data_IF_004372520345
#
_entry.id   IF_004372520345
#
_cell.length_a   1.000
_cell.length_b   1.000
_cell.length_c   1.000
_cell.angle_alpha   90.00
_cell.angle_beta   90.00
_cell.angle_gamma   90.00
#
_symmetry.space_group_name_H-M   'P 1'
#
loop_
_entity.id
_entity.type
_entity.pdbx_description
1 polymer ?
#
# COMPACT_ATOMS: atom_id res chain seq x y z
N UNK A 1 -34.87 31.55 5.88
CA UNK A 1 -33.65 30.79 5.57
C UNK A 1 -32.63 30.24 6.55
N UNK A 2 -33.59 29.41 7.50
CA UNK A 2 -32.21 28.90 8.56
C UNK A 2 -31.91 27.14 8.53
N UNK A 3 -33.34 26.44 7.78
CA UNK A 3 -32.29 25.00 7.82
C UNK A 3 -31.73 25.35 6.90
N UNK A 4 -31.50 25.76 5.59
CA UNK A 4 -30.14 25.43 4.56
C UNK A 4 -28.40 25.52 5.53
N UNK A 5 -28.78 26.06 6.90
CA UNK A 5 -26.78 26.25 7.28
C UNK A 5 -26.04 24.83 7.98
N UNK A 6 -27.57 24.26 8.46
CA UNK A 6 -26.73 22.62 9.68
C UNK A 6 -26.82 21.66 8.10
N UNK A 7 -27.57 21.40 7.47
CA UNK A 7 -28.00 20.38 6.17
C UNK A 7 -26.77 20.48 5.28
N UNK A 8 -26.48 21.50 4.39
CA UNK A 8 -25.90 21.81 3.84
C UNK A 8 -24.30 21.88 4.10
N UNK A 9 -23.70 21.80 5.64
CA UNK A 9 -22.78 21.96 5.94
C UNK A 9 -22.50 20.55 6.61
N UNK A 10 -23.33 19.95 7.09
CA UNK A 10 -23.52 18.36 6.86
C UNK A 10 -23.28 17.45 5.36
N UNK A 11 -23.91 17.92 4.82
CA UNK A 11 -23.35 17.43 3.02
C UNK A 11 -22.31 17.77 2.81
N UNK A 12 -21.45 18.94 3.06
CA UNK A 12 -20.28 19.46 2.40
C UNK A 12 -19.23 18.61 3.58
N UNK A 13 -19.33 18.27 4.69
CA UNK A 13 -18.58 17.49 5.23
C UNK A 13 -18.84 15.84 5.09
N UNK A 14 -19.34 15.63 4.69
CA UNK A 14 -19.45 13.93 3.82
C UNK A 14 -19.00 14.16 2.62
N UNK A 15 -19.18 14.87 1.42
CA UNK A 15 -18.40 15.00 0.07
C UNK A 15 -16.62 14.97 0.65
N UNK A 16 -16.68 16.00 1.61
CA UNK A 16 -14.72 16.08 1.79
C UNK A 16 -14.40 14.84 2.50
N UNK A 17 -15.02 14.24 3.57
CA UNK A 17 -14.75 12.59 3.66
C UNK A 17 -14.65 11.69 2.60
N UNK A 18 -15.52 11.74 2.04
CA UNK A 18 -15.35 10.99 0.85
C UNK A 18 -14.32 11.07 -0.04
N UNK A 19 -14.52 12.34 -0.22
CA UNK A 19 -12.84 13.06 -1.20
C UNK A 19 -11.48 12.52 -0.65
N UNK A 20 -11.81 12.39 1.07
CA UNK A 20 -10.54 12.09 1.41
C UNK A 20 -10.40 10.38 1.26
N UNK A 21 -11.54 9.40 1.88
CA UNK A 21 -11.46 8.26 1.65
C UNK A 21 -11.50 7.53 0.34
N UNK A 22 -11.66 7.90 -1.13
CA UNK A 22 -11.35 7.90 -2.20
C UNK A 22 -9.90 8.08 -2.24
N UNK A 23 -8.83 8.92 -1.93
CA UNK A 23 -7.44 9.39 -2.15
C UNK A 23 -6.77 8.28 -1.36
N UNK A 24 -7.28 8.08 -0.35
CA UNK A 24 -6.46 6.98 0.22
C UNK A 24 -6.62 5.42 -0.57
N UNK A 25 -7.99 5.18 -0.50
CA UNK A 25 -8.23 4.21 -1.66
C UNK A 25 -7.43 4.14 -2.81
N UNK A 26 -7.25 4.89 -3.84
CA UNK A 26 -6.38 5.25 -4.89
C UNK A 26 -4.86 4.87 -4.47
N UNK A 27 -4.64 5.28 -3.57
CA UNK A 27 -3.10 5.29 -2.82
C UNK A 27 -2.53 3.93 -2.35
N UNK A 28 -3.79 3.19 -1.98
CA UNK A 28 -3.67 2.24 -1.17
C UNK A 28 -3.67 0.60 -2.46
N UNK A 29 -4.35 1.03 -3.51
CA UNK A 29 -4.53 0.46 -4.56
C UNK A 29 -3.13 0.80 -5.41
N UNK A 30 -2.71 1.58 -5.57
CA UNK A 30 -1.26 2.24 -6.47
C UNK A 30 -0.36 1.37 -5.54
N UNK A 31 0.13 1.21 -4.16
CA UNK A 31 1.25 0.43 -3.45
C UNK A 31 0.62 -1.05 -3.55
N UNK A 32 -0.33 -0.78 -3.26
CA UNK A 32 -0.71 -2.73 -4.06
C UNK A 32 0.17 -3.16 -4.87
N UNK A 33 -0.30 -2.39 -6.12
CA UNK A 33 0.21 -2.90 -7.21
C UNK A 33 1.67 -2.95 -7.58
N UNK A 34 1.91 -1.76 -7.25
CA UNK A 34 3.66 -1.75 -6.71
C UNK A 34 4.26 -2.74 -6.15
N UNK A 35 3.49 -3.17 -4.87
CA UNK A 35 4.18 -4.31 -4.14
C UNK A 35 4.02 -5.83 -4.65
N UNK A 36 3.03 -5.70 -5.47
CA UNK A 36 2.71 -6.67 -6.01
C UNK A 36 3.61 -7.84 -6.87
N UNK A 37 4.33 -6.61 -7.57
CA UNK A 37 5.65 -6.67 -8.47
C UNK A 37 6.49 -7.05 -7.48
N UNK A 38 6.93 -6.78 -6.56
CA UNK A 38 7.85 -6.96 -5.83
C UNK A 38 8.10 -7.99 -5.05
N UNK A 39 8.24 -8.97 -5.49
CA UNK A 39 8.58 -10.76 -5.54
C UNK A 39 10.05 -10.90 -4.81
N UNK A 40 10.13 -11.60 -3.67
CA UNK A 40 11.43 -11.93 -3.16
C UNK A 40 12.18 -13.46 -4.13
N UNK A 41 13.25 -13.62 -4.58
CA UNK A 41 13.83 -14.84 -5.07
C UNK A 41 14.74 -15.20 -3.86
N UNK A 42 15.24 -16.44 -4.00
CA UNK A 42 16.24 -17.13 -3.32
C UNK A 42 17.70 -16.97 -3.89
N UNK A 43 18.72 -16.65 -3.50
CA UNK A 43 20.14 -16.34 -4.02
C UNK A 43 20.48 -18.36 -4.00
N UNK A 44 20.44 -18.37 -2.79
CA UNK A 44 20.62 -20.09 -2.93
C UNK A 44 20.33 -20.68 -2.13
N UNK A 45 19.27 -21.74 -2.71
CA UNK A 45 18.13 -22.65 -2.08
C UNK A 45 19.17 -23.56 -1.19
N UNK A 46 20.17 -23.92 -1.28
CA UNK A 46 21.13 -24.96 -0.53
C UNK A 46 21.56 -24.48 1.08
N UNK A 47 21.68 -22.80 0.57
CA UNK A 47 22.14 -22.06 2.01
C UNK A 47 21.24 -21.73 3.23
N UNK A 48 19.63 -22.18 2.89
CA UNK A 48 18.20 -22.23 3.55
C UNK A 48 18.83 -22.80 4.97
N UNK A 49 18.47 -22.38 5.85
CA UNK A 49 18.75 -24.00 7.13
C UNK A 49 17.08 -23.64 7.54
N UNK A 50 16.72 -24.46 7.86
CA UNK A 50 14.81 -24.95 8.28
C UNK A 50 15.08 -24.24 9.72
N UNK A 51 16.02 -23.67 10.43
CA UNK A 51 15.84 -22.82 11.79
C UNK A 51 16.84 -22.11 11.79
N UNK A 52 17.19 -20.97 11.09
CA UNK A 52 18.01 -19.97 11.27
C UNK A 52 17.30 -18.27 11.06
N UNK A 53 18.04 -17.31 11.96
CA UNK A 53 17.64 -16.27 11.90
C UNK A 53 18.35 -15.42 10.78
N UNK A 54 19.64 -15.95 10.09
CA UNK A 54 20.35 -15.52 8.97
C UNK A 54 19.65 -15.99 7.82
N UNK A 55 18.62 -16.88 7.84
CA UNK A 55 18.15 -16.98 6.19
C UNK A 55 17.81 -16.03 5.82
N UNK A 56 17.25 -14.75 5.93
CA UNK A 56 16.88 -13.45 5.57
C UNK A 56 17.86 -12.40 4.93
N UNK A 57 19.40 -13.22 4.96
CA UNK A 57 20.48 -12.87 3.64
C UNK A 57 20.30 -13.54 2.27
N UNK A 58 19.62 -14.78 2.40
CA UNK A 58 19.68 -15.54 0.86
C UNK A 58 18.51 -15.27 0.24
N UNK A 59 17.79 -13.83 0.63
CA UNK A 59 16.73 -13.92 -0.34
C UNK A 59 17.70 -12.48 -1.13
N UNK A 60 16.63 -12.33 -2.24
CA UNK A 60 17.17 -10.76 -2.80
C UNK A 60 15.47 -10.10 -3.66
N UNK A 61 15.73 -9.02 -3.14
CA UNK A 61 14.17 -8.45 -4.11
C UNK A 61 14.54 -8.20 -5.45
N UNK A 62 13.94 -8.68 -6.66
CA UNK A 62 13.98 -9.07 -7.88
C UNK A 62 13.67 -7.73 -8.69
N UNK A 63 12.89 -7.20 -8.03
CA UNK A 63 12.09 -5.87 -8.74
C UNK A 63 12.72 -4.83 -8.18
N UNK A 64 13.40 -4.15 -7.38
CA UNK A 64 13.71 -3.06 -6.24
C UNK A 64 14.01 -2.12 -6.74
N UNK A 65 14.86 -1.79 -7.82
CA UNK A 65 15.28 -1.23 -9.42
C UNK A 65 14.77 -0.76 -10.62
N UNK A 66 13.66 -0.97 -10.54
CA UNK A 66 12.57 -1.15 -12.11
C UNK A 66 11.63 0.24 -11.75
N UNK A 67 11.84 1.18 -10.60
CA UNK A 67 11.18 2.63 -10.30
C UNK A 67 11.84 4.04 -11.19
N UNK A 68 12.63 3.71 -12.32
CA UNK A 68 12.87 5.10 -12.68
C UNK A 68 11.89 5.43 -13.63
#
# INVERSE_FOLDING_TARGET
MKFLNGLVGNLLIVVILLCVAVFFGLKAVHIQKEQATNYYRYKDINALEMKSTQNHANYELVNQGSQK
#
